data_IF_517947910362
#
_entry.id   IF_517947910362
#
_cell.length_a   1.000
_cell.length_b   1.000
_cell.length_c   1.000
_cell.angle_alpha   90.00
_cell.angle_beta   90.00
_cell.angle_gamma   90.00
#
_symmetry.space_group_name_H-M   'P 1'
#
loop_
_entity.id
_entity.type
_entity.pdbx_description
1 polymer ?
#
# COMPACT_ATOMS: atom_id res chain seq x y z
N UNK A 1 55.15 13.27 49.44
CA UNK A 1 55.24 11.85 49.65
C UNK A 1 53.68 11.71 49.62
N UNK A 2 53.08 10.48 49.23
CA UNK A 2 51.82 9.92 49.54
C UNK A 2 52.09 8.94 50.60
N UNK A 3 51.50 9.36 51.46
CA UNK A 3 51.40 8.72 53.01
C UNK A 3 51.24 7.22 52.83
N UNK A 4 51.01 6.33 53.91
CA UNK A 4 50.94 5.05 53.96
C UNK A 4 49.61 4.80 53.54
N UNK A 5 48.48 5.56 54.20
CA UNK A 5 47.38 5.66 54.26
C UNK A 5 47.02 5.67 52.75
N UNK A 6 47.52 6.81 52.42
CA UNK A 6 46.88 6.82 50.81
C UNK A 6 46.67 5.77 50.07
N UNK A 7 48.28 4.93 50.07
CA UNK A 7 48.39 3.93 49.26
C UNK A 7 47.20 2.82 49.44
N UNK A 8 47.35 2.58 50.70
CA UNK A 8 46.13 1.61 51.70
C UNK A 8 44.66 2.25 51.14
N UNK A 9 44.13 3.75 51.04
CA UNK A 9 43.18 4.04 50.85
C UNK A 9 42.64 3.45 49.31
N UNK A 10 43.54 4.25 48.45
CA UNK A 10 43.56 3.69 46.97
C UNK A 10 42.95 2.37 46.58
N UNK A 11 44.00 1.36 47.00
CA UNK A 11 44.02 -0.10 47.49
C UNK A 11 42.65 -0.75 47.86
N UNK A 12 42.50 -0.46 48.91
CA UNK A 12 40.87 -0.75 49.40
C UNK A 12 39.75 -0.58 48.27
N UNK A 13 39.60 0.83 48.42
CA UNK A 13 38.68 1.86 47.67
C UNK A 13 38.54 1.29 45.83
N UNK A 14 39.86 0.36 45.35
CA UNK A 14 39.75 0.38 43.92
C UNK A 14 38.54 -0.25 42.93
N UNK A 15 37.65 0.40 42.42
CA UNK A 15 36.59 -0.60 41.72
C UNK A 15 36.98 -2.14 40.86
N UNK A 16 38.02 -1.72 40.29
CA UNK A 16 39.03 -2.87 40.14
C UNK A 16 39.21 -3.88 40.64
N UNK A 17 39.37 -5.20 40.73
CA UNK A 17 40.31 -6.29 41.18
C UNK A 17 41.73 -5.84 41.32
N UNK A 18 42.41 -5.96 42.48
CA UNK A 18 43.85 -5.72 42.13
C UNK A 18 44.50 -7.13 42.98
N UNK A 19 45.28 -7.66 42.32
CA UNK A 19 45.95 -8.61 42.99
C UNK A 19 47.13 -8.51 43.03
N UNK A 20 48.25 -9.11 43.93
CA UNK A 20 49.72 -9.14 43.66
C UNK A 20 50.24 -10.36 43.91
N UNK A 21 50.79 -10.61 43.05
CA UNK A 21 51.72 -11.87 43.24
C UNK A 21 53.16 -11.78 44.04
N UNK A 22 53.63 -12.95 43.89
CA UNK A 22 55.22 -13.24 43.80
C UNK A 22 55.98 -13.62 43.01
N UNK A 23 57.22 -14.04 42.85
CA UNK A 23 57.60 -14.93 41.64
C UNK A 23 57.64 -15.98 41.74
N UNK A 24 56.61 -16.94 42.40
CA UNK A 24 56.35 -18.37 42.02
C UNK A 24 54.80 -18.15 41.73
N UNK A 25 54.47 -17.09 41.77
CA UNK A 25 52.90 -17.12 41.27
C UNK A 25 51.91 -17.27 42.45
N UNK A 26 52.21 -16.87 43.93
CA UNK A 26 51.10 -17.04 44.63
C UNK A 26 50.71 -15.60 45.20
N UNK A 27 49.89 -15.49 45.58
CA UNK A 27 49.19 -14.59 45.53
C UNK A 27 49.27 -13.85 47.01
N UNK A 28 49.77 -12.81 47.05
CA UNK A 28 50.30 -11.66 48.42
C UNK A 28 49.44 -10.87 48.82
N UNK A 29 48.65 -10.48 48.52
CA UNK A 29 47.64 -9.53 48.31
C UNK A 29 46.17 -9.56 47.51
N UNK A 30 45.24 -9.35 47.66
CA UNK A 30 43.87 -9.02 46.95
C UNK A 30 43.43 -7.61 47.86
N UNK A 31 42.77 -7.12 46.96
CA UNK A 31 42.16 -5.76 47.47
C UNK A 31 40.58 -6.50 47.67
N UNK A 32 39.44 -5.53 48.33
CA UNK A 32 38.30 -6.02 48.19
C UNK A 32 37.07 -6.27 47.01
N UNK A 33 37.87 -5.72 46.15
CA UNK A 33 37.10 -5.78 44.47
C UNK A 33 37.57 -6.59 44.06
N UNK A 34 38.26 -7.17 44.51
CA UNK A 34 38.77 -8.59 44.06
C UNK A 34 38.08 -10.01 44.32
N UNK A 35 38.28 -9.68 45.95
CA UNK A 35 37.56 -10.87 47.03
C UNK A 35 36.01 -10.57 46.32
N UNK A 36 35.55 -9.56 46.21
CA UNK A 36 33.62 -9.71 45.72
C UNK A 36 33.96 -10.24 44.13
N UNK A 37 34.23 -9.86 43.31
CA UNK A 37 34.51 -10.25 41.87
C UNK A 37 34.34 -12.10 41.94
N UNK A 38 34.99 -12.93 42.54
CA UNK A 38 35.69 -13.99 42.28
C UNK A 38 34.77 -14.62 43.56
N UNK A 39 34.25 -13.96 44.36
CA UNK A 39 33.52 -14.55 45.44
C UNK A 39 34.48 -15.57 46.89
N UNK A 40 36.08 -15.27 46.77
CA UNK A 40 36.41 -15.26 47.77
C UNK A 40 36.92 -14.43 49.28
N UNK A 41 37.07 -14.76 50.31
CA UNK A 41 37.76 -13.66 51.17
C UNK A 41 39.05 -13.57 50.81
N UNK A 42 39.51 -12.49 51.44
CA UNK A 42 41.06 -12.35 51.65
C UNK A 42 41.82 -13.99 52.24
N UNK A 43 41.45 -13.85 53.15
CA UNK A 43 42.28 -15.22 53.96
C UNK A 43 42.37 -16.64 53.04
N UNK A 44 41.44 -16.49 52.09
CA UNK A 44 40.80 -18.00 51.35
C UNK A 44 41.71 -17.77 49.96
N UNK A 45 42.49 -16.34 49.65
CA UNK A 45 43.42 -15.94 48.38
C UNK A 45 44.50 -15.63 48.65
N UNK A 46 44.89 -15.31 49.85
CA UNK A 46 45.89 -14.84 50.49
C UNK A 46 46.94 -16.60 50.32
N UNK A 47 48.35 -16.50 49.60
CA UNK A 47 48.90 -17.94 49.69
C UNK A 47 48.24 -18.98 48.88
N UNK A 48 47.66 -18.83 47.84
CA UNK A 48 47.02 -19.28 47.08
C UNK A 48 48.03 -19.39 45.99
N UNK A 49 47.97 -20.24 45.05
CA UNK A 49 48.62 -20.10 43.60
C UNK A 49 47.41 -19.13 42.56
N UNK A 50 47.78 -18.15 41.75
CA UNK A 50 46.74 -17.22 40.74
C UNK A 50 46.38 -18.16 39.88
N UNK A 51 46.85 -19.19 39.80
CA UNK A 51 45.71 -20.79 38.97
C UNK A 51 44.66 -20.95 39.67
N UNK A 52 44.41 -20.44 40.82
CA UNK A 52 43.05 -21.19 41.54
C UNK A 52 41.59 -19.98 40.77
N UNK A 53 42.16 -18.86 40.47
CA UNK A 53 41.06 -17.62 39.73
C UNK A 53 41.26 -18.29 38.04
N UNK A 54 41.94 -19.08 37.97
CA UNK A 54 42.21 -19.58 36.15
C UNK A 54 41.18 -20.87 35.82
N UNK A 55 40.09 -20.49 35.15
CA UNK A 55 39.56 -22.22 34.50
C UNK A 55 40.48 -22.93 34.38
N UNK A 56 39.89 -24.04 34.42
CA UNK A 56 40.47 -25.39 34.43
C UNK A 56 40.83 -25.95 33.48
N UNK A 57 40.43 -25.38 32.15
CA UNK A 57 40.73 -25.63 30.74
C UNK A 57 42.08 -24.50 30.65
N UNK A 58 42.14 -23.55 30.94
CA UNK A 58 43.45 -23.05 30.83
C UNK A 58 44.25 -22.76 31.69
N UNK A 59 44.39 -23.53 33.12
CA UNK A 59 45.74 -23.50 34.11
C UNK A 59 46.44 -23.71 33.50
N UNK A 60 47.23 -25.26 32.71
CA UNK A 60 48.28 -25.34 31.90
C UNK A 60 48.88 -24.45 31.36
N UNK A 61 48.20 -23.89 30.31
CA UNK A 61 48.67 -22.80 29.63
C UNK A 61 49.04 -21.24 30.28
N UNK A 62 48.22 -21.40 31.23
CA UNK A 62 48.46 -20.50 32.08
C UNK A 62 49.87 -20.40 33.05
N UNK A 63 50.17 -21.15 33.32
CA UNK A 63 51.29 -21.52 34.11
C UNK A 63 52.43 -21.37 33.10
N UNK A 64 52.45 -21.90 31.73
CA UNK A 64 53.73 -21.66 30.99
C UNK A 64 53.81 -20.03 30.56
N UNK A 65 52.46 -19.03 30.23
CA UNK A 65 52.24 -18.13 30.04
C UNK A 65 53.22 -16.92 30.94
N UNK A 66 52.57 -17.36 32.22
CA UNK A 66 53.49 -16.88 33.72
C UNK A 66 54.91 -16.66 33.79
N UNK A 67 54.89 -18.18 33.79
CA UNK A 67 56.77 -18.33 33.81
C UNK A 67 57.18 -17.61 32.63
N UNK A 68 56.80 -17.39 31.46
CA UNK A 68 57.64 -16.64 30.81
C UNK A 68 57.18 -15.40 30.53
N UNK A 69 56.14 -14.50 31.30
CA UNK A 69 56.27 -13.44 31.98
C UNK A 69 57.32 -13.28 33.10
N UNK A 70 57.39 -14.12 34.20
CA UNK A 70 58.45 -13.89 34.88
C UNK A 70 60.53 -13.85 34.41
N UNK A 71 60.54 -14.18 33.11
CA UNK A 71 61.59 -14.15 32.25
C UNK A 71 61.68 -13.34 31.95
N UNK A 72 60.88 -12.53 31.38
CA UNK A 72 61.13 -10.48 30.82
C UNK A 72 59.83 -10.21 30.93
N UNK A 73 59.83 -9.48 32.10
CA UNK A 73 58.58 -8.68 32.52
C UNK A 73 58.42 -7.69 31.73
N UNK A 74 56.82 -7.53 31.55
CA UNK A 74 56.70 -6.00 30.99
C UNK A 74 55.25 -5.45 30.90
N UNK A 75 54.76 -4.49 31.53
CA UNK A 75 53.33 -3.78 31.50
C UNK A 75 52.76 -4.28 30.04
N UNK A 76 52.25 -4.86 30.02
CA UNK A 76 50.05 -5.31 29.18
C UNK A 76 49.35 -5.48 29.51
N UNK A 77 48.73 -5.22 28.80
CA UNK A 77 47.39 -5.90 28.66
C UNK A 77 47.00 -7.06 28.51
N UNK A 78 46.65 -8.05 28.68
CA UNK A 78 46.48 -9.61 28.09
C UNK A 78 45.01 -9.68 27.48
N UNK A 79 45.36 -10.40 26.58
CA UNK A 79 44.10 -11.39 25.49
C UNK A 79 44.37 -10.54 24.21
N UNK A 80 45.19 -9.88 23.95
CA UNK A 80 45.21 -9.41 22.61
C UNK A 80 43.62 -9.54 21.65
N UNK A 81 42.71 -9.06 21.97
CA UNK A 81 41.40 -9.38 21.12
C UNK A 81 40.99 -10.71 21.36
N UNK A 82 41.22 -11.57 22.74
CA UNK A 82 40.90 -12.55 22.95
C UNK A 82 39.65 -12.42 24.50
N UNK A 83 38.48 -13.10 24.26
CA UNK A 83 38.09 -13.24 25.65
C UNK A 83 38.67 -13.59 26.93
N UNK A 84 39.17 -13.32 27.88
CA UNK A 84 39.82 -13.92 29.17
C UNK A 84 38.50 -13.89 30.21
N UNK A 85 38.68 -15.25 30.73
CA UNK A 85 37.84 -15.63 31.81
C UNK A 85 38.56 -16.32 33.31
N UNK A 86 37.85 -15.61 34.10
CA UNK A 86 38.19 -15.77 35.53
C UNK A 86 37.50 -16.61 35.96
N UNK A 87 37.46 -17.70 36.75
CA UNK A 87 36.71 -18.50 37.52
C UNK A 87 36.38 -18.03 39.11
N UNK A 88 35.29 -17.79 39.59
CA UNK A 88 34.82 -18.11 40.95
C UNK A 88 34.86 -18.92 41.34
N UNK A 89 34.62 -18.50 42.89
CA UNK A 89 34.93 -19.62 43.94
C UNK A 89 33.17 -20.84 43.72
N UNK A 90 32.72 -20.42 43.33
CA UNK A 90 31.33 -20.90 42.98
C UNK A 90 31.58 -21.82 41.60
N UNK A 91 33.45 -22.00 41.22
CA UNK A 91 33.19 -22.62 39.60
C UNK A 91 32.39 -22.18 38.86
N UNK A 92 31.67 -20.87 38.50
CA UNK A 92 31.81 -20.17 36.98
C UNK A 92 32.30 -19.20 36.78
N UNK A 93 31.96 -18.86 35.14
CA UNK A 93 33.39 -18.12 34.50
C UNK A 93 32.37 -17.21 34.74
N UNK A 94 33.66 -15.65 35.15
CA UNK A 94 33.49 -14.68 34.71
C UNK A 94 34.70 -14.03 33.50
N UNK A 95 33.89 -13.42 32.47
CA UNK A 95 34.41 -12.35 31.88
C UNK A 95 35.44 -11.19 32.25
N UNK A 96 36.86 -10.81 32.44
CA UNK A 96 37.79 -10.46 32.62
C UNK A 96 38.69 -9.66 31.48
N UNK A 97 38.70 -8.22 31.62
CA UNK A 97 39.70 -7.53 30.97
C UNK A 97 41.14 -7.93 32.21
N UNK A 98 42.35 -8.13 31.99
CA UNK A 98 43.79 -8.11 32.84
C UNK A 98 44.44 -7.67 31.96
N UNK A 99 44.72 -6.37 33.12
CA UNK A 99 46.28 -5.77 32.57
C UNK A 99 47.03 -6.33 33.63
N UNK A 100 48.28 -6.14 33.17
CA UNK A 100 49.79 -6.35 34.52
C UNK A 100 50.56 -5.60 34.56
N UNK A 101 51.13 -5.13 35.90
CA UNK A 101 52.09 -4.47 36.02
C UNK A 101 53.17 -5.05 36.62
N UNK A 102 54.48 -5.24 36.50
CA UNK A 102 55.49 -5.48 37.73
C UNK A 102 56.54 -4.60 38.75
N UNK A 103 56.60 -5.02 39.42
CA UNK A 103 58.20 -4.24 40.49
C UNK A 103 59.17 -5.29 40.73
N UNK A 104 60.32 -4.88 40.69
CA UNK A 104 61.22 -5.69 41.85
C UNK A 104 62.13 -5.20 43.51
N UNK A 105 61.55 -5.90 44.19
CA UNK A 105 62.01 -5.76 45.88
C UNK A 105 62.73 -6.82 46.02
N UNK A 106 63.92 -6.41 46.55
CA UNK A 106 64.63 -7.64 47.96
C UNK A 106 65.02 -9.08 46.63
N UNK A 107 65.30 -8.70 45.25
CA UNK A 107 65.71 -9.00 44.26
C UNK A 107 64.87 -10.13 43.96
N UNK A 108 63.28 -10.57 44.47
CA UNK A 108 62.26 -10.78 44.33
C UNK A 108 61.41 -10.15 42.80
N UNK A 109 60.69 -10.82 41.59
CA UNK A 109 59.77 -9.90 40.65
C UNK A 109 58.26 -10.32 41.46
N UNK A 110 57.57 -9.13 41.50
CA UNK A 110 56.28 -8.76 42.40
C UNK A 110 55.39 -9.02 40.78
N UNK A 111 54.35 -9.07 40.82
CA UNK A 111 53.60 -9.04 39.43
C UNK A 111 52.09 -8.41 40.40
N UNK A 112 52.09 -7.04 39.45
CA UNK A 112 50.07 -6.54 39.80
C UNK A 112 49.57 -7.13 39.00
N UNK A 113 48.28 -7.92 38.97
CA UNK A 113 47.32 -7.98 37.76
C UNK A 113 46.16 -6.64 38.45
N UNK A 114 45.67 -6.12 37.50
CA UNK A 114 44.21 -4.98 37.37
C UNK A 114 43.22 -6.33 36.77
N UNK A 115 41.78 -6.52 36.97
CA UNK A 115 40.98 -7.44 36.48
C UNK A 115 40.01 -6.33 36.31
N UNK A 116 39.05 -6.20 35.61
CA UNK A 116 38.24 -5.09 35.13
C UNK A 116 36.75 -6.57 35.05
N UNK A 117 35.74 -6.66 35.62
CA UNK A 117 34.38 -7.35 35.29
C UNK A 117 34.13 -6.55 33.98
N UNK A 118 33.92 -7.28 33.23
CA UNK A 118 33.34 -6.98 31.89
C UNK A 118 32.24 -7.92 31.17
N UNK A 119 31.53 -8.58 32.18
CA UNK A 119 30.06 -9.22 31.97
C UNK A 119 29.00 -8.17 31.60
N UNK A 120 29.00 -7.21 31.77
CA UNK A 120 27.62 -5.97 31.63
C UNK A 120 28.09 -5.53 30.27
N UNK A 121 29.10 -5.57 29.76
CA UNK A 121 29.91 -4.91 28.28
C UNK A 121 29.72 -6.04 27.61
N UNK A 122 29.88 -7.17 27.50
CA UNK A 122 29.74 -8.61 27.29
C UNK A 122 28.25 -8.43 27.27
N UNK A 123 26.79 -8.40 27.60
CA UNK A 123 25.73 -8.87 27.72
C UNK A 123 25.63 -7.92 26.93
N UNK A 124 25.77 -6.55 27.05
CA UNK A 124 25.54 -5.45 25.82
C UNK A 124 26.01 -5.98 24.50
N UNK A 125 26.96 -6.03 23.90
CA UNK A 125 27.17 -6.24 22.71
C UNK A 125 26.82 -7.61 22.15
N UNK A 126 26.25 -8.80 22.87
CA UNK A 126 25.63 -9.66 22.49
C UNK A 126 24.18 -9.22 22.33
N UNK A 127 23.47 -8.44 23.26
CA UNK A 127 22.01 -7.77 22.90
C UNK A 127 22.15 -7.31 21.83
N UNK A 128 23.03 -6.25 21.26
CA UNK A 128 23.16 -5.12 20.57
C UNK A 128 23.54 -6.25 19.36
N UNK A 129 24.23 -7.27 19.22
CA UNK A 129 24.31 -7.87 17.79
C UNK A 129 23.00 -8.83 17.32
N UNK A 130 22.28 -9.29 18.62
CA UNK A 130 20.58 -9.67 18.21
C UNK A 130 20.21 -9.02 17.79
N UNK A 131 20.26 -7.32 18.41
CA UNK A 131 19.04 -6.46 18.13
C UNK A 131 19.48 -6.17 16.27
N UNK A 132 20.96 -6.17 16.10
CA UNK A 132 21.20 -5.88 14.73
C UNK A 132 20.55 -6.94 13.62
N UNK A 133 21.12 -8.46 14.07
CA UNK A 133 20.55 -9.34 13.23
C UNK A 133 18.78 -9.04 12.88
N UNK A 134 18.04 -9.24 13.65
CA UNK A 134 16.63 -8.70 13.57
C UNK A 134 16.09 -7.83 13.18
N UNK A 135 16.54 -6.43 13.21
CA UNK A 135 16.90 -5.42 12.53
C UNK A 135 17.05 -5.74 11.09
N UNK A 136 18.40 -6.39 10.66
CA UNK A 136 18.14 -6.33 9.12
C UNK A 136 17.45 -7.70 8.33
N UNK A 137 16.76 -8.63 9.15
CA UNK A 137 15.64 -9.49 8.91
C UNK A 137 14.00 -8.41 8.86
N UNK A 138 14.14 -7.93 9.68
CA UNK A 138 12.96 -6.89 9.08
C UNK A 138 12.75 -5.84 8.22
N UNK A 139 14.07 -5.42 8.05
CA UNK A 139 14.23 -4.23 6.75
C UNK A 139 14.05 -5.30 5.37
N UNK A 140 14.23 -6.03 5.31
CA UNK A 140 14.61 -7.29 4.40
C UNK A 140 13.29 -7.69 3.91
N UNK A 141 12.14 -7.88 4.87
CA UNK A 141 10.71 -8.27 5.01
C UNK A 141 9.95 -7.32 4.36
N UNK A 142 10.59 -5.83 4.92
CA UNK A 142 9.95 -4.50 4.29
C UNK A 142 9.66 -4.40 3.04
N UNK A 143 11.04 -4.50 2.25
CA UNK A 143 11.88 -4.86 1.19
C UNK A 143 10.57 -5.17 -0.14
N UNK A 144 10.44 -6.85 0.35
CA UNK A 144 9.75 -7.67 0.24
C UNK A 144 8.62 -7.29 -0.33
N UNK A 145 7.97 -6.79 1.36
CA UNK A 145 6.70 -6.62 0.76
C UNK A 145 6.11 -5.17 -0.07
N UNK A 146 7.04 -3.83 0.10
CA UNK A 146 7.21 -3.25 -0.51
C UNK A 146 7.15 -3.40 -2.18
N UNK A 147 8.02 -4.11 -3.17
CA UNK A 147 8.34 -4.64 -3.79
C UNK A 147 6.85 -5.15 -4.35
N UNK A 148 6.09 -6.29 -3.26
CA UNK A 148 4.93 -6.95 -3.46
C UNK A 148 3.57 -5.59 -3.80
N UNK A 149 3.85 -4.49 -3.08
CA UNK A 149 2.84 -3.60 -3.05
C UNK A 149 2.81 -2.53 -4.87
N UNK A 150 3.65 -2.20 -4.74
CA UNK A 150 4.06 -1.79 -5.81
C UNK A 150 3.50 -1.73 -7.10
N UNK A 151 3.96 -3.87 -7.42
CA UNK A 151 3.37 -4.64 -8.63
C UNK A 151 1.56 -4.46 -8.42
N UNK A 152 1.31 -4.89 -7.43
CA UNK A 152 -0.31 -5.03 -6.85
C UNK A 152 -0.75 -3.34 -7.39
N UNK A 153 0.19 -2.33 -6.92
CA UNK A 153 -0.73 -1.10 -7.52
C UNK A 153 -0.55 -0.47 -8.35
N UNK A 154 0.36 -1.48 -9.43
CA UNK A 154 0.47 -1.08 -11.24
C UNK A 154 -0.84 -2.08 -11.61
N UNK A 155 -0.94 -2.88 -11.38
CA UNK A 155 -2.15 -3.34 -11.86
C UNK A 155 -3.44 -3.09 -11.31
N UNK A 156 -3.82 -2.51 -10.33
CA UNK A 156 -4.72 -1.83 -9.79
C UNK A 156 -5.08 -0.88 -10.81
N UNK A 157 -4.36 0.33 -10.56
CA UNK A 157 -4.15 1.09 -11.73
C UNK A 157 -4.05 1.21 -13.19
N UNK A 158 -4.07 -0.07 -13.19
CA UNK A 158 -4.19 -0.21 -15.38
C UNK A 158 -5.54 -0.77 -15.15
N UNK A 159 -5.87 -1.92 -14.47
CA UNK A 159 -7.36 -2.54 -13.92
C UNK A 159 -8.79 -0.69 -13.89
N UNK A 160 -8.33 -0.48 -13.22
CA UNK A 160 -8.94 1.04 -12.74
C UNK A 160 -9.09 1.99 -14.37
N UNK A 161 -8.18 2.40 -14.50
CA UNK A 161 -8.18 2.78 -16.22
C UNK A 161 -8.84 2.30 -17.10
N UNK A 162 -8.79 0.87 -17.35
CA UNK A 162 -9.53 0.41 -18.44
C UNK A 162 -11.05 0.36 -18.12
N UNK A 163 -11.45 0.19 -16.89
CA UNK A 163 -12.93 0.32 -15.94
C UNK A 163 -13.59 1.90 -16.73
N UNK A 164 -12.45 3.22 -15.98
CA UNK A 164 -12.63 4.03 -16.67
C UNK A 164 -13.20 4.68 -17.60
N UNK A 165 -12.31 4.04 -19.21
CA UNK A 165 -12.47 4.43 -20.50
C UNK A 165 -13.22 3.75 -20.96
N UNK A 166 -14.20 2.22 -20.55
CA UNK A 166 -15.11 1.43 -20.55
C UNK A 166 -16.21 2.37 -19.89
N UNK A 167 -16.40 3.23 -19.22
CA UNK A 167 -17.51 3.83 -18.51
C UNK A 167 -17.63 5.22 -19.36
N UNK A 168 -16.33 5.77 -19.92
CA UNK A 168 -16.57 6.99 -20.73
C UNK A 168 -17.50 6.98 -21.74
N UNK A 169 -16.75 5.78 -22.61
CA UNK A 169 -17.40 4.87 -23.82
C UNK A 169 -19.21 5.22 -23.62
N UNK A 170 -19.39 3.97 -22.84
CA UNK A 170 -21.01 3.68 -22.24
C UNK A 170 -21.44 4.98 -21.86
N UNK A 171 -20.71 6.45 -21.45
CA UNK A 171 -21.99 7.34 -21.12
C UNK A 171 -21.86 8.10 -22.41
N UNK A 172 -21.38 8.28 -23.41
CA UNK A 172 -21.54 8.87 -24.88
C UNK A 172 -22.16 7.86 -25.62
N UNK A 173 -22.41 6.48 -25.60
CA UNK A 173 -23.02 5.91 -26.31
C UNK A 173 -24.48 6.24 -25.64
N UNK A 174 -24.87 5.97 -24.66
CA UNK A 174 -26.08 6.35 -24.18
C UNK A 174 -26.24 7.31 -23.82
N UNK A 175 -25.58 8.76 -23.90
CA UNK A 175 -26.16 10.18 -24.43
C UNK A 175 -26.71 10.26 -25.94
N UNK A 176 -25.78 9.52 -26.41
CA UNK A 176 -26.09 9.51 -27.98
C UNK A 176 -27.54 9.06 -28.70
N UNK A 177 -27.74 7.68 -27.32
CA UNK A 177 -29.03 7.08 -27.21
C UNK A 177 -30.11 7.83 -27.38
N UNK A 178 -30.01 9.08 -26.30
CA UNK A 178 -31.30 9.47 -25.85
C UNK A 178 -31.45 10.86 -26.65
N UNK A 179 -30.53 11.54 -26.94
CA UNK A 179 -30.60 12.35 -28.00
C UNK A 179 -31.47 11.70 -29.51
N UNK A 180 -31.01 10.79 -30.04
CA UNK A 180 -32.00 9.81 -31.12
C UNK A 180 -33.31 10.02 -30.20
N UNK A 181 -33.42 9.30 -29.38
CA UNK A 181 -34.60 8.99 -28.92
C UNK A 181 -35.84 10.67 -28.48
N UNK A 182 -35.19 11.64 -27.94
CA UNK A 182 -35.87 12.83 -27.72
C UNK A 182 -35.72 12.85 -29.29
N UNK A 183 -35.27 13.83 -30.37
CA UNK A 183 -35.77 13.64 -31.65
C UNK A 183 -36.50 13.13 -32.19
N UNK A 184 -36.84 11.25 -31.73
CA UNK A 184 -37.50 10.92 -32.33
C UNK A 184 -39.22 11.09 -31.68
N UNK A 185 -38.96 11.59 -30.76
CA UNK A 185 -40.44 12.02 -29.74
C UNK A 185 -40.67 13.29 -30.28
N UNK A 186 -39.86 14.00 -30.49
CA UNK A 186 -40.42 15.64 -30.77
C UNK A 186 -41.02 15.27 -32.18
N UNK A 187 -40.08 14.62 -33.57
CA UNK A 187 -41.05 14.25 -34.54
C UNK A 187 -42.48 13.64 -34.16
N UNK A 188 -42.32 12.52 -33.24
CA UNK A 188 -43.54 12.07 -32.93
C UNK A 188 -44.77 12.99 -32.50
N UNK A 189 -44.77 13.83 -31.44
CA UNK A 189 -45.64 14.90 -30.93
C UNK A 189 -45.87 15.99 -32.20
N UNK A 190 -45.19 16.18 -33.02
CA UNK A 190 -45.36 17.30 -33.94
C UNK A 190 -46.00 16.73 -35.06
N UNK A 191 -45.82 15.65 -35.02
CA UNK A 191 -46.74 14.55 -36.36
C UNK A 191 -48.33 14.28 -35.73
N UNK A 192 -48.61 14.36 -34.31
CA UNK A 192 -49.67 14.43 -34.08
C UNK A 192 -50.68 15.46 -33.60
N UNK A 193 -49.50 16.20 -33.29
CA UNK A 193 -50.31 17.72 -33.33
C UNK A 193 -50.95 18.05 -34.74
N UNK A 194 -49.82 18.30 -35.72
CA UNK A 194 -50.05 18.40 -37.09
C UNK A 194 -51.54 17.20 -37.67
N UNK A 195 -51.22 16.46 -37.55
CA UNK A 195 -52.64 15.56 -37.60
C UNK A 195 -53.68 15.90 -36.87
N UNK A 196 -53.86 15.99 -35.91
CA UNK A 196 -54.89 16.86 -35.07
C UNK A 196 -55.52 17.67 -35.83
N UNK A 197 -54.50 18.81 -35.99
CA UNK A 197 -54.82 20.05 -37.20
C UNK A 197 -55.84 19.89 -38.38
N UNK A 198 -55.30 18.75 -39.08
CA UNK A 198 -55.33 18.75 -40.71
C UNK A 198 -57.25 18.38 -41.01
N UNK A 199 -57.24 16.63 -39.60
CA UNK A 199 -58.01 16.43 -39.57
C UNK A 199 -59.64 17.54 -38.96
N UNK A 200 -59.18 18.65 -37.98
CA UNK A 200 -60.09 18.95 -37.04
C UNK A 200 -60.54 20.41 -38.56
N UNK A 201 -59.79 20.45 -39.03
CA UNK A 201 -60.55 21.58 -40.68
C UNK A 201 -61.67 20.85 -41.46
N UNK A 202 -61.41 19.93 -42.09
CA UNK A 202 -62.60 19.42 -42.74
C UNK A 202 -63.82 18.69 -41.85
N UNK A 203 -63.56 18.52 -40.69
CA UNK A 203 -64.63 17.94 -39.82
C UNK A 203 -65.54 19.13 -39.35
N UNK A 204 -64.48 20.21 -39.05
CA UNK A 204 -65.72 21.29 -38.34
C UNK A 204 -66.08 21.80 -39.90
N UNK A 205 -65.75 22.06 -41.50
CA UNK A 205 -67.05 22.56 -42.29
C UNK A 205 -67.88 21.01 -42.65
N UNK A 206 -67.82 19.80 -42.21
CA UNK A 206 -68.91 18.84 -42.56
C UNK A 206 -70.06 19.42 -41.07
N UNK A 207 -69.40 19.63 -40.42
CA UNK A 207 -70.29 19.66 -38.76
C UNK A 207 -71.13 21.21 -39.12
N UNK A 208 -69.97 22.23 -39.78
CA UNK A 208 -71.04 23.84 -40.03
C UNK A 208 -72.00 23.58 -41.45
N UNK A 209 -71.62 22.78 -42.00
CA UNK A 209 -72.33 22.98 -43.45
C UNK A 209 -73.49 21.57 -43.26
N UNK A 210 -73.66 20.64 -42.29
CA UNK A 210 -74.72 19.62 -41.77
C UNK A 210 -75.64 20.92 -41.12
N UNK A 211 -75.49 21.78 -39.74
CA UNK A 211 -75.77 22.19 -39.40
C UNK A 211 -76.67 23.54 -40.18
N UNK A 212 -76.25 23.95 -41.38
CA UNK A 212 -76.68 25.27 -42.19
C UNK A 212 -77.97 24.35 -42.97
N UNK A 213 -77.47 22.82 -43.61
CA UNK A 213 -78.33 22.11 -44.14
C UNK A 213 -79.66 22.14 -43.42
N UNK A 214 -79.84 21.53 -41.68
CA UNK A 214 -80.86 21.37 -41.26
C UNK A 214 -81.83 22.75 -41.00
N UNK A 215 -80.99 23.89 -41.31
CA UNK A 215 -82.08 25.18 -40.98
C UNK A 215 -82.72 25.67 -42.29
N UNK A 216 -82.58 24.91 -43.75
CA UNK A 216 -83.24 25.37 -44.82
C UNK A 216 -83.85 23.97 -45.11
N UNK A 217 -85.21 25.05 -44.69
CA UNK A 217 -86.38 23.97 -44.97
C UNK A 217 -87.84 24.14 -45.83
N UNK A 218 -87.68 25.17 -46.92
CA UNK A 218 -88.35 25.77 -47.54
C UNK A 218 -87.91 24.62 -49.10
N UNK A 219 -89.22 24.81 -49.78
CA UNK A 219 -88.62 24.26 -51.58
C UNK A 219 -87.59 25.06 -52.14
N UNK A 220 -87.73 26.16 -52.11
CA UNK A 220 -86.80 27.40 -52.61
C UNK A 220 -85.58 27.26 -52.57
N UNK A 221 -84.99 26.62 -50.93
CA UNK A 221 -83.52 26.64 -50.57
C UNK A 221 -83.08 25.13 -51.03
N UNK A 222 -83.36 24.63 -51.74
CA UNK A 222 -82.62 23.62 -52.49
C UNK A 222 -81.62 23.58 -53.45
N UNK A 223 -81.02 24.77 -54.01
CA UNK A 223 -79.57 24.78 -54.15
C UNK A 223 -78.46 25.61 -53.39
N UNK A 224 -79.00 25.87 -51.94
CA UNK A 224 -78.22 26.12 -50.83
C UNK A 224 -77.80 24.86 -49.85
N UNK A 225 -78.99 23.15 -49.92
CA UNK A 225 -78.87 22.41 -49.39
C UNK A 225 -77.47 21.77 -50.48
N UNK A 226 -77.89 21.95 -51.78
CA UNK A 226 -77.08 21.19 -52.82
C UNK A 226 -75.54 21.34 -52.77
N UNK A 227 -75.05 22.70 -52.35
CA UNK A 227 -74.15 23.18 -52.12
C UNK A 227 -73.37 22.83 -50.66
N UNK A 228 -74.22 23.05 -49.53
CA UNK A 228 -73.69 22.10 -48.26
C UNK A 228 -73.18 20.84 -48.66
N UNK A 229 -74.07 20.27 -48.90
CA UNK A 229 -73.80 18.71 -49.71
C UNK A 229 -72.46 18.47 -50.44
N UNK A 230 -72.23 18.95 -51.33
CA UNK A 230 -70.79 19.23 -52.04
C UNK A 230 -70.20 19.36 -51.14
N UNK A 231 -70.10 20.79 -50.38
CA UNK A 231 -68.74 21.34 -49.14
C UNK A 231 -68.49 19.61 -48.49
N UNK A 232 -69.44 19.03 -47.98
CA UNK A 232 -69.37 17.58 -47.23
C UNK A 232 -68.59 16.59 -48.08
N UNK A 233 -69.27 16.19 -49.17
CA UNK A 233 -68.49 15.66 -49.79
C UNK A 233 -66.78 15.72 -50.18
N UNK A 234 -66.99 16.82 -50.43
CA UNK A 234 -65.30 17.33 -50.73
C UNK A 234 -64.44 17.63 -49.50
N UNK A 235 -64.80 17.62 -48.07
CA UNK A 235 -64.32 17.71 -47.09
C UNK A 235 -64.56 16.20 -46.38
N UNK A 236 -65.35 15.00 -46.97
CA UNK A 236 -64.71 13.93 -46.46
C UNK A 236 -64.00 13.39 -47.78
N UNK A 237 -63.55 13.36 -48.67
CA UNK A 237 -62.48 12.91 -49.77
C UNK A 237 -61.68 13.20 -49.31
N UNK A 238 -61.46 15.30 -48.74
CA UNK A 238 -59.81 15.44 -48.20
C UNK A 238 -59.28 14.97 -46.95
N UNK A 239 -60.46 14.16 -46.22
CA UNK A 239 -60.22 13.12 -44.83
C UNK A 239 -59.76 12.01 -45.46
N UNK A 240 -60.37 11.42 -45.99
CA UNK A 240 -59.81 10.43 -46.75
C UNK A 240 -58.45 10.02 -47.47
N UNK A 241 -57.94 11.55 -48.14
CA UNK A 241 -57.10 11.73 -48.69
C UNK A 241 -55.74 11.84 -47.61
N UNK A 242 -56.26 12.40 -46.77
CA UNK A 242 -55.26 12.67 -45.63
C UNK A 242 -54.95 11.46 -44.91
N UNK A 243 -55.88 10.41 -45.00
CA UNK A 243 -55.76 9.41 -43.75
C UNK A 243 -55.12 8.39 -44.93
N UNK A 244 -55.13 8.31 -46.15
CA UNK A 244 -54.10 7.48 -46.98
C UNK A 244 -52.83 8.18 -47.02
N UNK A 245 -52.27 9.11 -46.90
CA UNK A 245 -51.19 10.02 -46.65
C UNK A 245 -50.40 9.51 -45.05
N UNK A 246 -51.30 9.40 -44.29
CA UNK A 246 -50.85 9.38 -42.85
C UNK A 246 -50.41 7.59 -42.50
N UNK A 247 -51.51 6.65 -43.47
CA UNK A 247 -51.21 5.19 -43.59
C UNK A 247 -50.30 4.99 -44.59
N UNK A 248 -49.95 5.56 -45.42
CA UNK A 248 -48.42 5.47 -46.23
C UNK A 248 -47.03 5.41 -45.45
N UNK A 249 -47.63 6.94 -44.92
CA UNK A 249 -46.31 7.45 -43.95
C UNK A 249 -45.71 6.07 -42.72
N UNK A 250 -46.97 5.83 -42.33
CA UNK A 250 -46.64 4.42 -41.57
C UNK A 250 -46.41 3.28 -41.93
N UNK A 251 -46.73 2.97 -43.10
CA UNK A 251 -46.21 1.80 -43.90
C UNK A 251 -44.49 2.09 -44.06
N UNK A 252 -44.40 3.52 -44.37
CA UNK A 252 -43.16 3.34 -44.72
C UNK A 252 -41.83 3.24 -43.75
N UNK A 253 -42.51 3.70 -42.64
CA UNK A 253 -41.70 3.83 -40.88
C UNK A 253 -41.38 2.43 -40.84
N UNK A 254 -42.36 1.33 -41.00
CA UNK A 254 -42.50 0.21 -40.85
C UNK A 254 -41.53 -0.51 -41.73
N UNK A 255 -40.92 -0.20 -42.92
CA UNK A 255 -39.97 -1.09 -43.93
C UNK A 255 -40.91 -1.58 -44.73
N UNK A 256 -42.52 -1.75 -44.87
CA UNK A 256 -43.20 -2.10 -45.33
C UNK A 256 -44.03 -1.99 -47.04
N UNK A 257 -43.02 -0.83 -47.62
CA UNK A 257 -43.29 -0.33 -48.73
C UNK A 257 -42.61 -1.61 -49.61
N UNK A 258 -43.37 -2.65 -50.35
CA UNK A 258 -43.04 -2.50 -51.79
C UNK A 258 -42.88 -1.97 -52.95
N UNK A 259 -41.98 -1.56 -53.09
CA UNK A 259 -41.68 -0.75 -54.53
C UNK A 259 -41.87 -1.70 -55.80
N UNK A 260 -42.96 -1.99 -56.24
CA UNK A 260 -43.29 -2.04 -57.97
C UNK A 260 -42.77 -1.57 -58.42
N UNK A 261 -41.33 -2.04 -58.99
CA UNK A 261 -40.82 -1.23 -60.80
C UNK A 261 -41.37 -1.48 -61.87
N UNK A 262 -42.48 -0.44 -62.38
CA UNK A 262 -43.23 -0.14 -63.79
C UNK A 262 -42.22 0.54 -64.97
N UNK A 263 -41.96 -0.32 -65.97
CA UNK A 263 -41.49 0.31 -66.90
C UNK A 263 -42.27 1.63 -67.50
N UNK A 264 -42.52 3.33 -67.20
CA UNK A 264 -43.45 3.92 -67.32
C UNK A 264 -42.51 4.84 -68.92
N UNK A 265 -43.71 5.62 -69.47
CA UNK A 265 -43.17 6.35 -70.50
C UNK A 265 -43.21 7.31 -70.11
N UNK A 266 -41.65 8.26 -69.53
CA UNK A 266 -41.47 9.52 -69.39
C UNK A 266 -42.29 11.04 -69.53
N UNK A 267 -42.67 10.22 -71.18
CA UNK A 267 -43.14 11.53 -72.25
C UNK A 267 -44.38 11.70 -71.58
N UNK A 268 -44.88 10.84 -71.54
CA UNK A 268 -46.85 10.15 -70.95
C UNK A 268 -46.76 10.90 -69.58
N UNK A 269 -46.14 10.75 -68.54
CA UNK A 269 -46.26 11.16 -67.11
C UNK A 269 -46.02 12.50 -67.17
N UNK A 270 -45.22 13.39 -67.71
CA UNK A 270 -44.78 14.56 -67.86
C UNK A 270 -46.06 15.34 -68.94
N UNK A 271 -46.80 14.58 -69.49
CA UNK A 271 -47.72 15.10 -70.13
C UNK A 271 -48.85 15.03 -69.15
N UNK A 272 -48.98 14.12 -68.41
CA UNK A 272 -50.59 13.92 -67.78
C UNK A 272 -50.11 14.81 -66.44
N UNK A 273 -49.07 15.28 -65.88
CA UNK A 273 -48.82 16.11 -64.56
C UNK A 273 -49.09 17.81 -65.00
N UNK A 274 -48.89 17.88 -66.36
CA UNK A 274 -48.87 19.67 -66.32
C UNK A 274 -50.49 19.69 -67.46
N UNK A 275 -51.30 18.77 -67.39
CA UNK A 275 -52.23 19.18 -67.04
C UNK A 275 -53.83 18.79 -66.50
N UNK A 276 -52.71 18.06 -65.34
CA UNK A 276 -53.53 18.54 -63.84
C UNK A 276 -53.39 20.26 -63.43
#
# INVERSE_FOLDING_TARGET
MLDQVHMTSLFENATEGIILTNGKGVIVVANPAAEIMFGYSRNELVNQPIEVLIPEKFKSIHHEHREGFYKKPSNRTMGHGRDLFGRKMDGSELPVEISLSHYERDSETFVIAFIVDITGRKQIENRMLQQKAELEMVTEKIRQLNAELEIKVEERTLILKEALQKLEQSQEELSGALDKERQLNEIKSRFVSMASHEFRTPLTTVLSSASLISKYTSGDEQEKRDKHIQRIKKSVNNLNDILEDFLSLGKLNEGKLETLLEEINLGELIADTLDE
#
